data_IF_172715503121
#
_entry.id   IF_172715503121
#
_cell.length_a   1.000
_cell.length_b   1.000
_cell.length_c   1.000
_cell.angle_alpha   90.00
_cell.angle_beta   90.00
_cell.angle_gamma   90.00
#
_symmetry.space_group_name_H-M   'P 1'
#
loop_
_entity.id
_entity.type
_entity.pdbx_description
1 polymer ?
#
# COMPACT_ATOMS: atom_id res chain seq x y z
N UNK A 1 0.70 33.24 -43.17
CA UNK A 1 -0.76 33.39 -41.92
C UNK A 1 -1.34 32.22 -41.56
N UNK A 2 -0.96 31.74 -39.90
CA UNK A 2 -1.42 30.49 -39.27
C UNK A 2 -2.54 31.09 -39.36
N UNK A 3 -3.64 29.85 -39.41
CA UNK A 3 -4.47 29.48 -39.13
C UNK A 3 -4.60 29.26 -37.71
N UNK A 4 -5.15 30.12 -37.05
CA UNK A 4 -5.40 29.74 -35.21
C UNK A 4 -6.37 28.81 -35.21
N UNK A 5 -6.79 27.52 -34.46
CA UNK A 5 -7.81 26.52 -34.55
C UNK A 5 -8.63 27.06 -33.93
N UNK A 6 -9.92 26.18 -33.90
CA UNK A 6 -11.25 26.79 -33.63
C UNK A 6 -11.57 27.07 -31.68
N UNK A 7 -11.86 27.96 -31.12
CA UNK A 7 -11.53 28.57 -30.29
C UNK A 7 -12.18 27.68 -28.95
N UNK A 8 -11.68 27.67 -27.79
CA UNK A 8 -12.03 26.36 -26.63
C UNK A 8 -13.50 27.41 -26.11
N UNK A 9 -14.35 26.19 -26.41
CA UNK A 9 -15.80 25.96 -25.44
C UNK A 9 -15.54 26.37 -24.07
N UNK A 10 -14.86 26.16 -23.79
CA UNK A 10 -14.71 26.42 -22.23
C UNK A 10 -13.98 27.81 -21.96
N UNK A 11 -14.78 28.72 -20.66
CA UNK A 11 -14.24 29.69 -20.53
C UNK A 11 -13.47 30.27 -19.76
N UNK A 12 -13.25 29.44 -18.45
CA UNK A 12 -12.04 28.70 -17.95
C UNK A 12 -11.59 27.90 -17.46
N UNK A 13 -10.22 27.82 -16.90
CA UNK A 13 -9.30 26.75 -16.67
C UNK A 13 -10.25 25.40 -16.13
N UNK A 14 -10.71 25.98 -14.58
CA UNK A 14 -11.48 24.87 -13.85
C UNK A 14 -12.31 24.05 -14.83
N UNK A 15 -13.53 24.76 -15.94
CA UNK A 15 -14.15 23.93 -17.13
C UNK A 15 -13.35 23.20 -17.73
N UNK A 16 -12.71 23.31 -17.98
CA UNK A 16 -12.05 22.58 -18.83
C UNK A 16 -11.19 21.26 -18.02
N UNK A 17 -10.95 21.75 -17.12
CA UNK A 17 -10.28 20.30 -16.23
C UNK A 17 -11.55 19.30 -15.64
N UNK A 18 -12.66 20.01 -15.49
CA UNK A 18 -14.18 18.93 -14.93
C UNK A 18 -14.84 18.12 -16.57
N UNK A 19 -14.62 19.21 -17.64
CA UNK A 19 -15.16 18.60 -18.96
C UNK A 19 -13.94 17.36 -19.63
N UNK A 20 -12.82 17.36 -18.75
CA UNK A 20 -11.91 16.42 -19.52
C UNK A 20 -12.11 15.50 -18.66
N UNK A 21 -12.01 15.30 -16.70
CA UNK A 21 -12.30 14.43 -16.30
C UNK A 21 -13.74 13.41 -16.48
N UNK A 22 -14.67 14.76 -16.79
CA UNK A 22 -15.96 13.83 -17.17
C UNK A 22 -15.88 12.77 -18.30
N UNK A 23 -15.97 13.48 -19.23
CA UNK A 23 -14.87 12.49 -20.92
C UNK A 23 -14.26 11.69 -20.66
N UNK A 24 -13.38 11.66 -20.03
CA UNK A 24 -12.53 10.32 -19.29
C UNK A 24 -13.57 9.02 -18.57
N UNK A 25 -14.46 9.90 -17.64
CA UNK A 25 -15.44 8.63 -16.99
C UNK A 25 -16.33 8.44 -17.68
N UNK A 26 -16.64 8.94 -18.80
CA UNK A 26 -17.75 8.75 -19.80
C UNK A 26 -17.23 7.91 -20.66
N UNK A 27 -15.79 7.97 -20.97
CA UNK A 27 -15.26 7.11 -21.88
C UNK A 27 -15.20 5.67 -20.77
N UNK A 28 -14.36 5.36 -19.54
CA UNK A 28 -14.58 4.21 -19.17
C UNK A 28 -15.89 3.91 -18.94
N UNK A 29 -16.93 4.18 -18.47
CA UNK A 29 -18.06 3.83 -18.15
C UNK A 29 -18.79 3.21 -19.41
N UNK A 30 -18.57 3.27 -20.83
CA UNK A 30 -18.72 2.68 -22.14
C UNK A 30 -18.04 1.76 -22.83
N UNK A 31 -16.75 2.06 -22.18
CA UNK A 31 -15.56 1.50 -22.90
C UNK A 31 -14.48 0.24 -21.71
N UNK A 32 -14.77 0.51 -20.90
CA UNK A 32 -14.06 -0.02 -19.42
C UNK A 32 -14.29 -1.63 -20.12
N UNK A 33 -14.72 -2.35 -20.29
CA UNK A 33 -14.87 -4.32 -20.80
C UNK A 33 -14.42 -4.41 -22.05
N UNK A 34 -14.33 -3.18 -23.33
CA UNK A 34 -13.30 -3.39 -23.69
C UNK A 34 -11.76 -3.27 -23.83
N UNK A 35 -11.80 -2.17 -22.95
CA UNK A 35 -10.11 -1.55 -22.80
C UNK A 35 -9.67 -2.99 -21.84
N UNK A 36 -10.42 -3.42 -20.49
CA UNK A 36 -9.83 -4.75 -20.14
C UNK A 36 -9.51 -6.14 -20.98
N UNK A 37 -10.68 -5.68 -21.99
CA UNK A 37 -10.46 -7.67 -22.69
C UNK A 37 -8.95 -7.00 -23.70
N UNK A 38 -8.86 -6.02 -24.41
CA UNK A 38 -7.54 -5.31 -25.24
C UNK A 38 -6.59 -5.21 -24.34
N UNK A 39 -6.63 -5.04 -23.39
CA UNK A 39 -5.42 -4.52 -22.35
C UNK A 39 -5.02 -6.65 -21.74
N UNK A 40 -6.00 -7.57 -21.24
CA UNK A 40 -5.66 -8.63 -21.28
C UNK A 40 -5.22 -9.50 -22.17
N UNK A 41 -5.73 -9.40 -23.55
CA UNK A 41 -5.54 -10.08 -24.82
C UNK A 41 -3.48 -9.43 -25.39
N UNK A 42 -3.54 -7.66 -25.21
CA UNK A 42 -1.84 -7.82 -25.39
C UNK A 42 -1.19 -9.15 -24.22
N UNK A 43 -1.77 -8.57 -22.70
CA UNK A 43 -0.66 -9.21 -22.12
C UNK A 43 -0.59 -10.73 -22.10
N UNK A 44 -1.88 -11.58 -22.76
CA UNK A 44 -1.61 -12.84 -23.32
C UNK A 44 -0.69 -13.19 -24.72
N UNK A 45 -0.69 -11.79 -25.59
CA UNK A 45 0.24 -11.89 -26.50
C UNK A 45 1.32 -11.95 -26.20
N UNK A 46 2.11 -11.11 -25.46
CA UNK A 46 3.44 -11.13 -25.04
C UNK A 46 4.02 -12.58 -23.87
N UNK A 47 2.84 -13.17 -23.46
CA UNK A 47 3.48 -14.50 -22.70
C UNK A 47 3.67 -15.35 -23.68
N UNK A 48 2.74 -15.60 -24.73
CA UNK A 48 3.15 -16.23 -25.96
C UNK A 48 4.03 -16.36 -26.58
N UNK A 49 4.74 -15.01 -26.52
CA UNK A 49 6.26 -14.80 -27.35
C UNK A 49 7.39 -14.88 -26.84
N UNK A 50 7.33 -15.48 -25.58
CA UNK A 50 8.54 -15.55 -24.73
C UNK A 50 8.86 -16.72 -24.67
N UNK A 51 8.54 -18.17 -25.17
CA UNK A 51 8.54 -19.91 -25.06
C UNK A 51 9.61 -19.91 -26.25
N UNK A 52 10.20 -19.15 -27.14
CA UNK A 52 11.51 -19.28 -28.29
C UNK A 52 12.25 -18.93 -28.04
N UNK A 53 12.99 -19.91 -27.46
CA UNK A 53 14.69 -20.60 -28.55
C UNK A 53 15.70 -19.41 -27.18
N UNK A 54 16.26 -19.78 -26.01
CA UNK A 54 17.48 -19.78 -25.53
C UNK A 54 18.53 -21.14 -26.03
N UNK A 55 19.20 -20.96 -27.36
CA UNK A 55 20.23 -21.93 -27.53
C UNK A 55 21.47 -21.39 -28.06
N UNK A 56 21.88 -21.64 -26.72
CA UNK A 56 23.64 -21.45 -27.05
C UNK A 56 24.62 -21.55 -28.53
N UNK A 57 25.10 -20.49 -28.70
CA UNK A 57 26.80 -20.66 -29.81
C UNK A 57 26.80 -19.22 -30.17
N UNK A 58 27.98 -18.32 -29.71
CA UNK A 58 29.41 -18.88 -29.77
C UNK A 58 30.10 -18.16 -31.35
N UNK A 59 30.13 -17.22 -31.06
CA UNK A 59 30.80 -16.63 -31.92
C UNK A 59 30.99 -15.08 -32.89
N UNK A 60 32.15 -14.62 -32.65
CA UNK A 60 32.76 -12.95 -33.37
C UNK A 60 31.89 -12.31 -34.38
N UNK A 61 32.13 -11.35 -34.38
CA UNK A 61 32.01 -9.86 -35.40
C UNK A 61 31.25 -9.88 -36.15
N UNK A 62 30.32 -8.88 -36.78
CA UNK A 62 30.51 -8.28 -37.32
C UNK A 62 29.48 -6.67 -37.24
N UNK A 63 29.63 -5.65 -38.28
CA UNK A 63 29.04 -4.05 -38.31
C UNK A 63 27.83 -4.44 -38.95
N UNK A 64 26.59 -4.07 -38.36
CA UNK A 64 25.78 -3.23 -39.44
C UNK A 64 24.55 -3.28 -38.40
N UNK A 65 24.75 -1.21 -39.12
CA UNK A 65 23.46 -1.15 -38.61
C UNK A 65 21.90 -1.49 -39.02
N UNK A 66 21.15 -0.90 -38.09
CA UNK A 66 19.50 -1.49 -38.91
C UNK A 66 18.97 -1.15 -37.45
N UNK A 67 17.74 -0.12 -37.43
CA UNK A 67 17.35 0.61 -36.43
C UNK A 67 16.40 0.18 -35.53
N UNK A 68 17.00 -0.11 -34.52
CA UNK A 68 16.56 -0.59 -33.21
C UNK A 68 14.89 0.08 -32.78
N UNK A 69 13.36 -0.82 -32.68
CA UNK A 69 12.34 0.03 -32.09
C UNK A 69 12.74 0.35 -30.91
N UNK A 70 12.76 1.68 -30.73
CA UNK A 70 12.63 1.95 -29.19
C UNK A 70 12.22 1.08 -28.07
N UNK A 71 13.31 0.65 -27.46
CA UNK A 71 12.79 -0.28 -26.59
C UNK A 71 12.10 0.43 -25.32
N UNK A 72 10.62 0.81 -25.30
CA UNK A 72 10.47 1.34 -24.48
C UNK A 72 9.91 0.64 -23.09
N UNK A 73 9.97 -1.00 -23.42
CA UNK A 73 9.40 -1.60 -22.57
C UNK A 73 10.38 -2.43 -21.34
N UNK A 74 11.00 -1.93 -21.20
CA UNK A 74 12.31 -2.24 -20.06
C UNK A 74 11.13 -1.51 -18.67
N UNK A 75 11.39 0.20 -18.69
CA UNK A 75 11.23 0.29 -17.02
C UNK A 75 9.99 0.26 -16.63
N UNK A 76 9.28 0.23 -17.65
CA UNK A 76 7.72 -0.11 -16.78
C UNK A 76 7.34 -0.97 -16.28
N UNK A 77 7.85 -2.28 -17.09
CA UNK A 77 7.85 -3.72 -16.27
C UNK A 77 8.19 -3.92 -15.10
N UNK A 78 9.74 -3.17 -15.16
CA UNK A 78 10.58 -3.00 -13.89
C UNK A 78 9.86 -1.99 -12.61
N UNK A 79 9.56 -1.14 -12.86
CA UNK A 79 8.74 -0.58 -11.64
C UNK A 79 7.68 -1.44 -11.07
N UNK A 80 6.69 -2.34 -12.14
CA UNK A 80 5.25 -3.19 -12.04
C UNK A 80 5.78 -4.06 -11.08
N UNK A 81 7.07 -4.92 -11.23
CA UNK A 81 7.62 -5.74 -10.83
C UNK A 81 7.81 -5.31 -9.23
N UNK A 82 8.91 -4.18 -8.63
CA UNK A 82 9.06 -3.33 -8.12
C UNK A 82 8.35 -3.00 -7.17
N UNK A 83 6.76 -2.66 -7.00
CA UNK A 83 5.74 -2.32 -6.16
C UNK A 83 5.12 -4.06 -6.23
N UNK A 84 4.95 -5.04 -6.95
CA UNK A 84 4.43 -6.43 -6.82
C UNK A 84 5.36 -6.98 -5.71
N UNK A 85 6.93 -6.72 -5.44
CA UNK A 85 7.82 -7.18 -4.41
C UNK A 85 7.83 -6.58 -3.23
N UNK A 86 7.61 -5.26 -3.39
CA UNK A 86 7.75 -4.38 -2.52
C UNK A 86 6.84 -4.59 -1.32
N UNK A 87 5.60 -4.58 -2.22
CA UNK A 87 4.56 -5.00 -1.21
C UNK A 87 4.18 -6.52 -0.59
N UNK A 88 4.44 -7.08 -1.24
CA UNK A 88 5.14 -8.68 -0.60
C UNK A 88 5.80 -8.78 0.31
N UNK A 89 6.74 -8.02 0.20
CA UNK A 89 7.86 -8.14 1.28
C UNK A 89 7.57 -7.19 2.57
N UNK A 90 6.47 -6.49 2.56
CA UNK A 90 5.91 -6.18 3.34
C UNK A 90 4.96 -6.35 3.84
N UNK A 91 3.83 -7.16 3.56
CA UNK A 91 2.66 -8.27 4.09
C UNK A 91 3.69 -9.21 4.37
N UNK A 92 4.51 -10.00 4.05
CA UNK A 92 5.60 -11.22 5.20
C UNK A 92 5.86 -10.27 6.31
N UNK A 93 6.36 -8.96 6.45
CA UNK A 93 7.21 -8.19 7.10
C UNK A 93 5.75 -8.04 8.32
N UNK A 94 5.13 -7.37 7.87
CA UNK A 94 3.92 -6.99 8.58
C UNK A 94 2.99 -8.71 9.66
N UNK A 95 2.93 -9.36 8.50
CA UNK A 95 1.91 -10.81 9.08
C UNK A 95 3.30 -11.59 10.37
N UNK A 96 4.76 -11.62 10.11
CA UNK A 96 5.67 -12.37 11.02
C UNK A 96 5.81 -11.35 12.01
N UNK A 97 5.74 -9.93 11.84
CA UNK A 97 5.91 -9.20 13.44
C UNK A 97 4.89 -8.79 14.09
N UNK A 98 3.57 -8.62 13.47
CA UNK A 98 2.33 -8.15 14.03
C UNK A 98 1.28 -9.14 14.04
N UNK A 99 0.74 -10.10 12.64
CA UNK A 99 -0.13 -11.11 12.52
C UNK A 99 -1.39 -10.55 12.67
N UNK A 100 -1.83 -9.33 13.04
CA UNK A 100 -3.27 -8.93 13.41
C UNK A 100 -4.22 -8.20 11.98
N UNK A 101 -4.95 -9.15 11.53
CA UNK A 101 -5.98 -8.37 10.14
C UNK A 101 -7.30 -7.33 10.68
N UNK A 102 -7.29 -7.46 12.29
CA UNK A 102 -8.32 -6.82 12.77
C UNK A 102 -7.71 -5.60 14.10
N UNK A 103 -7.77 -4.62 14.37
CA UNK A 103 -7.77 -3.83 15.21
C UNK A 103 -7.93 -4.25 17.04
N UNK A 104 -9.24 -4.82 16.75
CA UNK A 104 -9.61 -5.14 18.49
C UNK A 104 -8.51 -6.44 18.93
N UNK A 105 -8.80 -7.31 17.68
CA UNK A 105 -7.93 -8.89 17.84
C UNK A 105 -6.74 -8.56 18.56
N UNK A 106 -5.86 -7.28 17.86
CA UNK A 106 -4.92 -6.51 18.41
C UNK A 106 -4.83 -6.64 19.78
N UNK A 107 -5.77 -5.77 19.61
CA UNK A 107 -5.92 -5.08 21.28
C UNK A 107 -6.37 -5.76 22.50
N UNK A 108 -7.07 -6.52 22.14
CA UNK A 108 -7.68 -7.88 23.08
C UNK A 108 -6.26 -8.54 23.72
N UNK A 109 -5.63 -9.04 22.61
CA UNK A 109 -4.54 -9.49 22.33
C UNK A 109 -3.61 -9.11 23.85
N UNK A 110 -3.04 -7.77 23.00
CA UNK A 110 -2.29 -6.45 23.71
C UNK A 110 -2.86 -6.79 25.48
N UNK A 111 -4.28 -6.64 25.58
CA UNK A 111 -4.86 -6.45 27.08
C UNK A 111 -4.39 -7.34 27.42
N UNK A 112 -5.30 -8.66 27.27
CA UNK A 112 -4.52 -10.10 27.86
C UNK A 112 -3.25 -10.12 28.78
N UNK A 113 -2.34 -9.61 27.49
CA UNK A 113 -0.69 -10.10 28.11
C UNK A 113 -0.22 -8.98 29.06
N UNK A 114 -1.06 -7.60 29.18
CA UNK A 114 -0.88 -6.89 30.22
C UNK A 114 -1.58 -7.57 31.10
N UNK A 115 -2.98 -8.14 31.21
CA UNK A 115 -3.51 -8.60 32.52
C UNK A 115 -2.93 -9.33 33.00
N UNK A 116 -2.05 -10.53 32.19
CA UNK A 116 -1.24 -11.47 32.87
C UNK A 116 0.29 -11.36 33.10
N UNK A 117 0.35 -10.34 32.99
CA UNK A 117 1.92 -9.69 33.38
C UNK A 117 1.69 -9.03 35.06
N UNK A 118 2.73 -9.81 35.88
CA UNK A 118 2.25 -9.68 37.33
C UNK A 118 3.93 -9.33 37.72
N UNK A 119 4.60 -9.02 37.57
CA UNK A 119 5.79 -8.76 37.67
C UNK A 119 6.56 -7.26 36.97
N UNK A 120 7.00 -6.44 37.50
CA UNK A 120 7.91 -5.35 37.16
C UNK A 120 8.84 -5.82 35.88
N UNK A 121 9.50 -6.81 35.97
CA UNK A 121 10.21 -7.20 34.88
C UNK A 121 9.16 -7.81 33.81
N UNK A 122 8.28 -7.99 33.62
CA UNK A 122 7.00 -8.48 33.16
C UNK A 122 6.54 -7.42 32.22
N UNK A 123 6.22 -6.48 32.85
CA UNK A 123 6.19 -4.89 32.28
C UNK A 123 7.12 -4.30 31.83
N UNK A 124 8.39 -4.32 32.06
CA UNK A 124 9.51 -3.64 31.46
C UNK A 124 9.41 -4.25 30.00
N UNK A 125 9.63 -5.96 29.78
CA UNK A 125 9.67 -6.99 28.63
C UNK A 125 8.37 -6.10 27.69
N UNK A 126 7.01 -5.91 28.03
CA UNK A 126 6.21 -5.82 27.58
C UNK A 126 6.40 -4.27 27.05
N UNK A 127 6.72 -3.47 27.69
CA UNK A 127 7.22 -1.81 26.93
C UNK A 127 8.45 -1.68 25.56
N UNK A 128 9.29 -3.13 26.59
CA UNK A 128 10.23 -3.17 25.60
C UNK A 128 9.87 -3.75 23.86
N UNK A 129 9.08 -4.83 23.99
CA UNK A 129 8.03 -5.18 23.27
C UNK A 129 7.77 -4.63 22.30
N UNK A 130 6.72 -3.46 22.78
CA UNK A 130 5.96 -2.32 22.64
C UNK A 130 6.44 -1.11 21.67
N UNK A 131 7.19 -1.19 22.19
CA UNK A 131 8.76 0.01 21.68
C UNK A 131 9.08 -1.32 20.24
N UNK A 132 9.33 -2.12 20.15
CA UNK A 132 9.99 -2.70 18.97
C UNK A 132 9.08 -2.44 18.43
N UNK A 133 7.77 -3.22 18.53
CA UNK A 133 6.42 -3.46 17.49
C UNK A 133 6.35 -1.75 17.14
N UNK A 134 6.27 -0.47 17.75
CA UNK A 134 6.04 0.36 17.11
C UNK A 134 6.96 0.77 16.29
N UNK A 135 8.47 0.50 16.59
CA UNK A 135 9.13 1.13 15.38
C UNK A 135 9.41 0.14 14.12
N UNK A 136 8.95 -1.06 14.43
CA UNK A 136 8.25 -2.02 12.81
C UNK A 136 7.57 -1.40 12.04
N UNK A 137 6.68 -0.94 12.84
CA UNK A 137 5.14 -0.52 12.10
C UNK A 137 5.73 0.76 12.04
N UNK A 138 6.38 1.46 12.19
CA UNK A 138 6.79 3.07 11.53
C UNK A 138 7.56 2.69 10.28
N UNK A 139 8.79 1.91 10.76
CA UNK A 139 9.38 1.85 9.36
C UNK A 139 8.94 1.27 8.13
N UNK A 140 7.73 0.44 7.91
CA UNK A 140 6.71 -0.15 7.56
C UNK A 140 5.84 0.72 6.76
N UNK A 141 5.51 1.48 7.29
CA UNK A 141 4.63 2.95 7.02
C UNK A 141 5.65 3.61 6.23
N UNK A 142 6.72 3.85 6.67
CA UNK A 142 7.19 4.56 5.80
C UNK A 142 7.96 3.91 4.60
N UNK A 143 8.18 2.59 4.07
CA UNK A 143 8.24 1.40 3.12
C UNK A 143 7.14 1.61 2.35
N UNK A 144 6.03 1.64 2.73
CA UNK A 144 4.49 2.23 1.77
C UNK A 144 4.55 3.22 1.60
N UNK A 145 4.79 4.29 1.99
CA UNK A 145 5.15 5.94 1.62
C UNK A 145 5.67 5.86 0.08
N UNK A 146 6.76 5.10 0.38
CA UNK A 146 7.62 5.29 -0.65
C UNK A 146 7.32 4.36 -1.86
N UNK A 147 6.49 3.47 -2.26
CA UNK A 147 6.13 2.77 -3.02
C UNK A 147 4.60 3.43 -3.42
N UNK A 148 4.23 3.83 -2.80
CA UNK A 148 2.53 4.35 -3.13
C UNK A 148 2.99 5.54 -3.94
N UNK A 149 3.90 6.25 -4.26
CA UNK A 149 4.04 7.10 -5.21
C UNK A 149 4.74 6.24 -6.67
N UNK A 150 5.52 5.10 -6.59
CA UNK A 150 5.25 4.25 -7.37
C UNK A 150 4.27 3.59 -7.92
N UNK A 151 3.38 3.01 -7.27
CA UNK A 151 2.25 2.24 -7.22
C UNK A 151 1.30 3.19 -7.78
N UNK A 152 1.18 4.37 -7.60
CA UNK A 152 0.16 5.32 -8.18
C UNK A 152 0.44 5.90 -9.77
N UNK A 153 1.97 5.85 -9.56
CA UNK A 153 2.35 5.92 -11.25
C UNK A 153 2.09 4.57 -12.01
N UNK A 154 2.32 3.59 -12.01
CA UNK A 154 3.10 2.30 -12.94
C UNK A 154 2.11 0.85 -12.53
N UNK A 155 1.65 0.86 -11.51
CA UNK A 155 0.71 -0.19 -10.93
C UNK A 155 -0.36 -0.35 -10.02
N UNK A 156 -1.46 0.73 -10.64
CA UNK A 156 -2.91 1.61 -9.84
C UNK A 156 -3.49 -0.01 -9.20
N UNK A 157 -3.36 -1.12 -10.19
CA UNK A 157 -3.85 -2.00 -9.79
C UNK A 157 -3.82 -2.84 -8.26
N UNK A 158 -2.37 -2.67 -7.80
CA UNK A 158 -2.25 -2.84 -6.90
C UNK A 158 -2.62 -1.92 -5.42
N UNK A 159 -3.69 -0.47 -5.67
CA UNK A 159 -3.64 0.62 -5.04
C UNK A 159 -4.82 -0.03 -3.77
N UNK A 160 -5.70 -0.70 -4.09
CA UNK A 160 -6.59 -1.61 -2.68
C UNK A 160 -5.93 -2.60 -1.89
N UNK A 161 -4.81 -3.31 -2.24
CA UNK A 161 -3.94 -4.20 -1.43
C UNK A 161 -2.98 -3.39 -0.91
N UNK A 162 -2.46 -1.60 -0.94
CA UNK A 162 -1.48 -1.33 -0.54
C UNK A 162 -2.27 -0.66 0.39
N UNK A 163 -3.41 0.36 0.21
CA UNK A 163 -4.32 0.91 1.14
C UNK A 163 -4.46 -0.11 2.31
N UNK A 164 -4.75 -1.38 1.85
CA UNK A 164 -5.31 -2.24 3.47
C UNK A 164 -4.15 -2.47 3.94
N UNK A 165 -2.95 -3.09 3.54
CA UNK A 165 -2.00 -2.80 4.41
C UNK A 165 -1.42 -1.57 5.00
N UNK A 166 -1.75 -0.18 4.28
CA UNK A 166 -1.25 0.86 5.02
C UNK A 166 -1.99 0.89 6.16
N UNK A 167 -3.37 0.37 6.40
CA UNK A 167 -4.56 0.93 7.05
C UNK A 167 -3.93 -0.11 8.29
N UNK A 168 -3.49 -1.20 7.96
CA UNK A 168 -3.35 -2.07 9.32
C UNK A 168 -1.99 -1.79 9.90
N UNK A 169 -0.88 -1.48 9.41
CA UNK A 169 0.17 -0.68 9.78
C UNK A 169 -0.18 0.26 10.81
N UNK A 170 -1.08 1.41 10.01
CA UNK A 170 -1.08 2.43 10.62
C UNK A 170 -2.25 2.17 12.27
N UNK A 171 -3.18 1.07 12.02
CA UNK A 171 -3.79 1.05 13.43
C UNK A 171 -2.65 0.18 14.09
N UNK A 172 -1.58 -0.61 13.96
CA UNK A 172 -0.44 -1.03 14.76
C UNK A 172 0.35 0.00 15.41
N UNK A 173 0.64 1.03 14.57
CA UNK A 173 1.34 2.17 15.30
C UNK A 173 0.54 2.94 16.72
N UNK A 174 -0.91 3.21 15.66
CA UNK A 174 -1.88 3.44 17.22
C UNK A 174 -1.77 2.90 18.79
N UNK A 175 -1.86 1.39 17.96
CA UNK A 175 -2.43 0.39 19.85
C UNK A 175 -0.73 0.68 20.30
N UNK A 176 0.52 0.36 19.42
CA UNK A 176 1.51 0.23 20.15
C UNK A 176 1.96 1.52 20.61
N UNK A 177 2.13 2.49 20.29
CA UNK A 177 2.06 3.60 20.82
C UNK A 177 1.37 3.95 21.71
N UNK A 178 -0.17 3.68 21.95
CA UNK A 178 -1.18 3.92 23.06
C UNK A 178 -0.38 2.98 24.11
N UNK A 179 0.09 1.35 24.23
CA UNK A 179 0.79 0.73 24.81
C UNK A 179 2.23 1.61 25.72
N UNK A 180 2.72 1.94 24.76
CA UNK A 180 3.72 2.72 25.22
C UNK A 180 3.62 3.41 26.19
N UNK A 181 2.45 4.43 25.97
CA UNK A 181 2.08 5.58 26.59
C UNK A 181 2.24 5.73 28.00
N UNK A 182 0.97 4.55 27.82
CA UNK A 182 0.62 3.98 29.29
C UNK A 182 1.54 3.26 30.26
N UNK A 183 2.05 2.00 29.53
CA UNK A 183 2.97 1.12 30.31
C UNK A 183 3.98 2.44 31.21
N UNK A 184 4.59 3.41 30.61
CA UNK A 184 6.00 3.96 30.64
C UNK A 184 4.81 4.59 32.64
N UNK A 185 3.26 4.92 32.77
CA UNK A 185 3.16 5.45 33.70
C UNK A 185 3.29 4.46 35.04
N UNK A 186 2.11 3.16 34.08
CA UNK A 186 2.67 1.80 35.15
C UNK A 186 1.09 1.15 33.98
N UNK A 187 1.00 -0.15 34.64
CA UNK A 187 0.20 -1.22 34.27
C UNK A 187 -1.03 -1.08 34.70
N UNK A 188 -0.94 -0.51 35.88
CA UNK A 188 -2.76 0.04 36.37
C UNK A 188 -3.29 1.05 35.36
N UNK A 189 -2.37 1.56 35.02
CA UNK A 189 -2.98 2.99 33.86
C UNK A 189 -3.42 2.56 32.56
N UNK A 190 -3.12 1.44 32.17
CA UNK A 190 -3.55 0.88 30.99
C UNK A 190 -4.51 0.05 31.00
N UNK A 191 -4.77 -0.70 32.40
CA UNK A 191 -6.02 -1.71 32.54
C UNK A 191 -6.50 -0.78 32.80
N UNK A 192 -6.83 0.29 33.80
CA UNK A 192 -7.84 1.45 33.77
C UNK A 192 -8.06 2.21 32.53
N UNK A 193 -7.80 2.28 31.64
CA UNK A 193 -8.14 2.64 30.31
C UNK A 193 -8.77 1.88 29.58
N UNK A 194 -8.58 0.39 29.66
CA UNK A 194 -8.95 -0.51 29.71
C UNK A 194 -10.48 -0.49 29.99
N UNK A 195 -10.66 -0.54 31.00
CA UNK A 195 -12.20 -0.92 31.90
C UNK A 195 -12.92 0.59 31.77
N UNK A 196 -12.42 1.31 31.62
CA UNK A 196 -13.47 2.61 30.92
C UNK A 196 -13.32 2.82 29.81
N UNK A 197 -12.98 1.70 28.66
CA UNK A 197 -13.51 1.95 27.07
C UNK A 197 -13.26 3.20 26.24
N UNK A 198 -11.67 3.30 26.95
CA UNK A 198 -10.96 4.52 26.48
C UNK A 198 -9.55 4.55 25.71
N UNK A 199 -9.46 3.14 25.68
CA UNK A 199 -7.60 2.78 24.63
C UNK A 199 -8.86 3.01 23.27
N UNK A 200 -8.04 3.25 22.66
CA UNK A 200 -7.95 3.71 21.18
C UNK A 200 -8.61 2.58 20.32
N UNK A 201 -8.54 1.27 20.30
CA UNK A 201 -8.69 -0.28 19.61
C UNK A 201 -10.31 -0.51 20.28
N UNK A 202 -10.97 0.11 21.40
CA UNK A 202 -12.06 0.28 21.99
C UNK A 202 -13.20 1.02 21.53
N UNK A 203 -12.39 2.22 21.26
CA UNK A 203 -13.56 3.34 21.07
C UNK A 203 -14.33 2.89 19.07
N UNK A 204 -15.20 2.60 18.94
CA UNK A 204 -16.08 2.54 17.58
C UNK A 204 -15.88 3.57 16.46
N UNK A 205 -15.45 3.57 15.44
CA UNK A 205 -15.33 4.33 14.40
C UNK A 205 -16.17 5.22 14.04
N UNK A 206 -17.44 4.85 14.53
CA UNK A 206 -18.51 5.97 14.64
C UNK A 206 -19.10 7.15 16.21
N UNK A 207 -18.09 6.88 16.79
CA UNK A 207 -17.74 8.22 17.92
C UNK A 207 -19.30 7.84 18.78
N UNK A 208 -19.71 6.86 18.37
CA UNK A 208 -21.06 6.48 19.06
C UNK A 208 -20.92 6.82 20.86
N UNK A 209 -21.32 7.55 21.17
CA UNK A 209 -21.67 8.06 22.89
C UNK A 209 -22.75 6.27 22.93
N UNK A 210 -21.97 5.19 23.34
CA UNK A 210 -22.67 4.22 24.07
C UNK A 210 -23.01 4.85 25.81
N UNK A 211 -23.84 5.32 25.77
CA UNK A 211 -24.80 5.67 27.25
C UNK A 211 -24.15 5.03 28.56
#
# INVERSE_FOLDING_TARGET
MGKRGPKSRFKNEKERKEARKEAQRNWYQRNSKLHIRNVMARRLGTQAGSSQTVISQGGDESDFGGGSPTRVSSVENDAFEEVSQGLRELWEQYRDTIGFTDIRSLGSNWLAQVEVATTDNEISVLLDRATHMWKSADAMATKIAKLLILLLKHAIEFLDACDELEHLIVQAIYVYREAMTFLQIGREAYLNAAKKHRLFWQVPADGGNAA
#
